data_IF_482827484568
#
_entry.id   IF_482827484568
#
_cell.length_a   1.000
_cell.length_b   1.000
_cell.length_c   1.000
_cell.angle_alpha   90.00
_cell.angle_beta   90.00
_cell.angle_gamma   90.00
#
_symmetry.space_group_name_H-M   'P 1'
#
loop_
_entity.id
_entity.type
_entity.pdbx_description
1 polymer ?
#
# COMPACT_ATOMS: atom_id res chain seq x y z
N UNK A 1 -37.00 -18.34 -39.05
CA UNK A 1 -35.82 -18.29 -38.07
C UNK A 1 -34.89 -18.37 -38.89
N UNK A 2 -33.99 -17.37 -39.45
CA UNK A 2 -33.03 -17.62 -40.37
C UNK A 2 -31.89 -17.81 -38.79
N UNK A 3 -31.79 -19.18 -38.97
CA UNK A 3 -29.80 -19.43 -37.69
C UNK A 3 -29.14 -18.62 -37.94
N UNK A 4 -29.04 -17.92 -36.77
CA UNK A 4 -27.82 -17.19 -36.36
C UNK A 4 -26.74 -18.46 -36.42
N UNK A 5 -26.10 -18.98 -36.97
CA UNK A 5 -24.96 -20.07 -37.02
C UNK A 5 -23.70 -19.49 -37.32
N UNK A 6 -23.75 -17.71 -37.17
CA UNK A 6 -22.37 -17.10 -37.31
C UNK A 6 -22.02 -15.99 -36.87
N UNK A 7 -23.49 -15.92 -35.59
CA UNK A 7 -23.09 -14.43 -34.82
C UNK A 7 -21.99 -14.53 -33.60
N UNK A 8 -22.02 -16.01 -33.08
CA UNK A 8 -20.85 -16.48 -31.78
C UNK A 8 -19.46 -16.02 -32.31
N UNK A 9 -19.06 -15.51 -31.15
CA UNK A 9 -17.42 -14.95 -31.34
C UNK A 9 -16.80 -15.97 -30.95
N UNK A 10 -15.96 -16.24 -31.87
CA UNK A 10 -14.75 -17.09 -32.73
C UNK A 10 -13.44 -17.15 -32.07
N UNK A 11 -12.98 -16.07 -32.05
CA UNK A 11 -11.56 -15.31 -31.64
C UNK A 11 -11.71 -14.54 -31.30
N UNK A 12 -11.03 -13.76 -30.17
CA UNK A 12 -10.18 -13.05 -28.89
C UNK A 12 -8.73 -12.71 -29.52
N UNK A 13 -8.73 -11.34 -28.85
CA UNK A 13 -7.48 -11.19 -28.70
C UNK A 13 -7.12 -10.02 -27.84
N UNK A 14 -6.13 -10.07 -27.04
CA UNK A 14 -5.67 -9.05 -26.32
C UNK A 14 -3.99 -8.27 -26.64
N UNK A 15 -4.06 -7.15 -26.29
CA UNK A 15 -2.47 -6.70 -26.56
C UNK A 15 -2.67 -5.30 -25.46
N UNK A 16 -1.36 -5.31 -25.06
CA UNK A 16 -0.49 -3.63 -25.01
C UNK A 16 -0.34 -2.28 -25.63
N UNK A 17 -1.05 -3.05 -26.77
CA UNK A 17 -1.32 -1.86 -27.66
C UNK A 17 -2.44 -1.95 -28.86
N UNK A 18 -2.94 -1.03 -29.36
CA UNK A 18 -3.89 -0.52 -30.21
C UNK A 18 -3.33 -1.06 -31.07
N UNK A 19 -2.42 -1.81 -32.02
CA UNK A 19 -2.11 -1.98 -33.13
C UNK A 19 -2.28 -3.92 -33.12
N UNK A 20 -2.43 -4.13 -32.47
CA UNK A 20 -2.62 -5.84 -32.41
C UNK A 20 -1.56 -6.44 -32.99
N UNK A 21 0.07 -6.33 -32.95
CA UNK A 21 1.01 -6.29 -34.06
C UNK A 21 1.50 -7.80 -33.51
N UNK A 22 1.40 -8.70 -34.28
CA UNK A 22 1.41 -10.14 -34.04
C UNK A 22 0.97 -11.26 -33.17
N UNK A 23 0.02 -10.47 -32.35
CA UNK A 23 -1.38 -10.82 -31.50
C UNK A 23 -2.22 -12.00 -32.59
N UNK A 24 -2.11 -13.18 -32.59
CA UNK A 24 -2.92 -14.21 -32.78
C UNK A 24 -4.27 -14.08 -32.23
N UNK A 25 -5.25 -13.99 -33.24
CA UNK A 25 -6.76 -14.41 -32.83
C UNK A 25 -6.48 -16.47 -31.45
N UNK A 26 -7.18 -15.99 -30.68
CA UNK A 26 -7.54 -17.26 -30.20
C UNK A 26 -8.69 -17.44 -29.16
N UNK A 27 -9.34 -18.66 -28.92
CA UNK A 27 -10.82 -19.09 -28.32
C UNK A 27 -10.88 -17.78 -27.29
N UNK A 28 -11.95 -17.44 -27.07
CA UNK A 28 -12.52 -16.63 -25.86
C UNK A 28 -12.38 -17.21 -24.58
N UNK A 29 -11.43 -16.82 -23.91
CA UNK A 29 -11.42 -17.36 -22.81
C UNK A 29 -12.27 -17.10 -21.45
N UNK A 30 -12.55 -18.18 -20.57
CA UNK A 30 -13.58 -17.57 -19.66
C UNK A 30 -12.63 -16.80 -18.40
N UNK A 31 -11.26 -16.61 -18.43
CA UNK A 31 -10.47 -15.83 -17.39
C UNK A 31 -9.50 -15.60 -18.07
N UNK A 32 -9.00 -14.22 -18.08
CA UNK A 32 -7.70 -14.32 -18.97
C UNK A 32 -6.02 -13.60 -17.60
N UNK A 33 -5.28 -14.31 -17.94
CA UNK A 33 -4.54 -13.71 -17.22
C UNK A 33 -3.18 -12.89 -18.40
N UNK A 34 -2.90 -11.44 -17.64
CA UNK A 34 -1.93 -11.21 -18.47
C UNK A 34 -1.03 -10.51 -17.55
N UNK A 35 0.27 -10.45 -18.49
CA UNK A 35 1.51 -10.11 -17.39
C UNK A 35 1.79 -8.59 -18.35
N UNK A 36 1.39 -7.63 -17.33
CA UNK A 36 2.03 -6.41 -17.37
C UNK A 36 3.64 -6.34 -17.65
N UNK A 37 3.70 -5.38 -18.53
CA UNK A 37 4.99 -5.27 -18.73
C UNK A 37 5.62 -4.55 -17.58
N UNK A 38 6.97 -4.85 -17.56
CA UNK A 38 7.78 -3.90 -15.95
C UNK A 38 7.88 -2.65 -16.52
N UNK A 39 8.25 -2.16 -15.40
CA UNK A 39 8.11 -0.49 -15.06
C UNK A 39 6.74 -0.15 -15.01
N UNK A 40 6.60 1.19 -14.03
CA UNK A 40 5.44 1.37 -13.07
C UNK A 40 4.90 2.85 -14.28
N UNK A 41 3.38 2.97 -14.15
CA UNK A 41 2.80 3.66 -14.99
C UNK A 41 1.72 3.58 -15.32
N UNK A 42 0.50 4.35 -15.94
CA UNK A 42 -0.52 3.79 -16.19
C UNK A 42 0.10 2.82 -17.65
N UNK A 43 -0.34 1.65 -17.66
CA UNK A 43 -0.50 0.58 -18.75
C UNK A 43 -2.16 0.58 -19.38
N UNK A 44 -2.22 0.73 -20.58
CA UNK A 44 -3.39 0.44 -21.49
C UNK A 44 -3.38 -1.29 -21.91
N UNK A 45 -4.24 -2.02 -21.82
CA UNK A 45 -4.47 -3.19 -22.54
C UNK A 45 -5.75 -2.72 -23.42
N UNK A 46 -5.62 -3.24 -24.77
CA UNK A 46 -6.37 -3.29 -26.14
C UNK A 46 -7.16 -4.49 -25.69
N UNK A 47 -8.39 -4.85 -26.27
CA UNK A 47 -8.89 -6.57 -26.44
C UNK A 47 -9.82 -6.03 -27.66
N UNK A 48 -9.95 -7.44 -28.21
CA UNK A 48 -10.77 -7.41 -29.48
C UNK A 48 -11.25 -8.60 -30.13
N UNK A 49 -12.47 -8.81 -30.11
CA UNK A 49 -13.65 -10.28 -30.75
C UNK A 49 -13.64 -10.33 -32.20
N UNK A 50 -13.97 -11.53 -32.63
CA UNK A 50 -13.93 -11.46 -33.84
C UNK A 50 -15.30 -12.52 -33.94
N UNK A 51 -16.12 -12.58 -34.66
CA UNK A 51 -17.34 -13.51 -34.93
C UNK A 51 -16.78 -14.70 -36.44
N UNK A 52 -17.44 -15.72 -36.68
CA UNK A 52 -17.17 -16.91 -37.38
C UNK A 52 -16.79 -16.40 -38.91
N UNK A 53 -17.86 -15.38 -39.22
CA UNK A 53 -17.21 -14.33 -40.41
C UNK A 53 -16.34 -13.71 -40.59
N UNK A 54 -15.27 -13.22 -39.44
CA UNK A 54 -14.40 -12.57 -39.39
C UNK A 54 -14.88 -11.01 -39.22
N UNK A 55 -16.03 -10.83 -39.07
CA UNK A 55 -16.04 -9.43 -38.98
C UNK A 55 -15.42 -9.28 -36.83
N UNK A 56 -14.88 -7.94 -36.69
CA UNK A 56 -14.47 -7.55 -35.78
C UNK A 56 -15.22 -6.51 -34.75
N UNK A 57 -15.10 -6.67 -33.82
CA UNK A 57 -15.75 -5.41 -32.70
C UNK A 57 -15.34 -4.49 -33.27
N UNK A 58 -15.36 -3.38 -32.33
CA UNK A 58 -14.61 -2.08 -32.12
C UNK A 58 -13.70 -3.09 -30.56
N UNK A 59 -12.32 -1.98 -30.81
CA UNK A 59 -11.40 -2.05 -29.96
C UNK A 59 -12.24 -1.72 -28.44
N UNK A 60 -11.56 -2.51 -27.31
CA UNK A 60 -12.02 -1.83 -25.77
C UNK A 60 -11.04 -1.61 -25.33
N UNK A 61 -10.92 -0.98 -24.45
CA UNK A 61 -9.87 -0.57 -23.70
C UNK A 61 -9.59 -0.98 -21.79
N UNK A 62 -8.66 -1.34 -21.48
CA UNK A 62 -8.83 -1.05 -20.13
C UNK A 62 -7.41 -0.54 -19.43
N UNK A 63 -7.45 0.38 -18.31
CA UNK A 63 -6.42 1.02 -17.88
C UNK A 63 -6.17 0.11 -16.31
N UNK A 64 -4.59 0.39 -16.48
CA UNK A 64 -4.37 -0.21 -14.93
C UNK A 64 -2.89 0.62 -14.65
N UNK A 65 -3.02 1.44 -13.37
CA UNK A 65 -1.84 2.17 -12.81
C UNK A 65 -0.96 0.61 -12.11
N UNK A 66 0.23 0.57 -12.58
CA UNK A 66 1.09 -0.26 -12.15
C UNK A 66 2.12 0.65 -11.26
N UNK A 67 1.85 0.12 -9.64
CA UNK A 67 3.21 0.81 -8.73
C UNK A 67 3.93 -0.04 -8.03
N UNK A 68 5.08 -0.50 -8.42
CA UNK A 68 5.22 -1.22 -7.30
C UNK A 68 6.33 -0.72 -6.31
N UNK A 69 6.40 0.53 -5.92
CA UNK A 69 7.46 1.10 -5.32
C UNK A 69 7.19 1.43 -3.60
N UNK A 70 7.38 0.61 -3.14
CA UNK A 70 6.81 0.92 -1.49
C UNK A 70 7.29 2.40 -1.01
N UNK A 71 6.71 2.85 -0.45
CA UNK A 71 6.78 4.07 -0.20
C UNK A 71 7.64 4.05 1.36
N UNK A 72 8.47 5.21 1.73
CA UNK A 72 9.29 5.50 2.66
C UNK A 72 8.80 6.34 3.69
N UNK A 73 8.74 5.93 5.16
CA UNK A 73 8.56 6.54 6.30
C UNK A 73 10.39 7.15 7.30
N UNK A 74 10.33 8.36 7.09
CA UNK A 74 11.22 9.15 8.02
C UNK A 74 10.90 8.94 9.44
N UNK A 75 12.05 8.74 10.86
CA UNK A 75 11.80 9.31 11.72
C UNK A 75 11.82 10.93 11.96
N UNK A 76 11.79 11.77 12.64
CA UNK A 76 12.61 13.19 12.52
C UNK A 76 13.50 12.83 14.27
N UNK A 77 13.52 11.63 15.46
CA UNK A 77 14.52 11.05 15.81
C UNK A 77 13.89 9.72 16.34
N UNK A 78 15.24 9.46 16.90
CA UNK A 78 15.54 7.69 16.70
C UNK A 78 15.29 7.09 18.31
N UNK A 79 14.79 7.86 19.02
CA UNK A 79 14.84 7.88 20.36
C UNK A 79 13.57 9.01 20.50
N UNK A 80 12.70 8.31 21.73
CA UNK A 80 12.03 9.09 22.51
C UNK A 80 11.70 9.06 24.16
N UNK A 81 12.32 9.76 25.14
CA UNK A 81 11.96 9.76 26.30
C UNK A 81 10.90 10.21 26.88
N UNK A 82 9.63 9.68 27.75
CA UNK A 82 8.68 9.62 27.87
C UNK A 82 8.54 9.81 29.60
N UNK A 83 8.15 10.57 30.41
CA UNK A 83 7.25 10.52 31.59
C UNK A 83 6.18 10.23 31.72
N UNK A 84 5.44 10.09 31.10
CA UNK A 84 3.97 9.34 31.27
C UNK A 84 3.46 8.53 29.91
N UNK A 85 1.88 8.02 30.25
CA UNK A 85 1.70 6.69 29.36
C UNK A 85 1.65 7.03 28.24
N UNK A 86 1.78 7.96 27.44
CA UNK A 86 1.90 8.13 26.22
C UNK A 86 3.17 8.75 25.45
N UNK A 87 3.12 8.29 24.04
CA UNK A 87 4.18 9.10 23.46
C UNK A 87 3.42 9.52 21.82
N UNK A 88 4.11 10.36 21.34
CA UNK A 88 4.08 10.79 20.51
C UNK A 88 4.95 10.32 18.88
N UNK A 89 4.46 10.23 18.57
CA UNK A 89 5.79 9.58 17.17
C UNK A 89 6.01 10.46 16.22
N UNK A 90 7.20 10.90 16.49
CA UNK A 90 8.01 11.48 15.37
C UNK A 90 8.22 10.69 13.68
N UNK A 91 7.30 11.19 13.10
CA UNK A 91 6.82 10.41 11.99
C UNK A 91 7.01 11.49 11.26
N UNK A 92 7.99 11.08 9.79
CA UNK A 92 7.79 12.37 8.80
C UNK A 92 7.54 11.54 7.63
N UNK A 93 6.18 11.18 7.47
CA UNK A 93 5.54 10.76 6.31
C UNK A 93 6.21 11.24 4.62
N UNK A 94 6.35 10.53 3.51
CA UNK A 94 6.70 11.13 2.60
C UNK A 94 5.12 11.26 1.76
N UNK A 95 4.98 12.05 0.80
CA UNK A 95 3.83 12.51 -0.33
C UNK A 95 3.04 10.88 -0.80
N UNK A 96 4.16 10.27 -0.79
CA UNK A 96 3.74 8.83 -1.10
C UNK A 96 2.95 7.69 0.06
N UNK A 97 3.25 8.11 0.94
CA UNK A 97 2.41 7.58 2.05
C UNK A 97 0.94 7.93 2.29
N UNK A 98 -0.26 6.68 1.51
CA UNK A 98 -1.46 7.03 1.90
C UNK A 98 -1.85 6.75 3.14
N UNK A 99 -1.21 5.94 3.90
CA UNK A 99 -2.07 5.08 5.33
C UNK A 99 -0.53 4.75 6.08
N UNK A 100 -0.47 4.49 7.20
CA UNK A 100 0.62 4.08 8.37
C UNK A 100 -0.34 3.44 9.56
N UNK A 101 0.40 2.61 9.99
CA UNK A 101 0.21 1.91 11.26
C UNK A 101 1.75 1.49 12.37
N UNK A 102 0.87 1.41 13.38
CA UNK A 102 2.15 0.85 14.10
C UNK A 102 1.91 -0.10 15.45
N UNK A 103 2.73 -0.87 15.97
CA UNK A 103 2.88 -1.66 17.03
C UNK A 103 4.11 -1.72 17.96
N UNK A 104 3.84 -2.69 19.42
CA UNK A 104 4.79 -2.76 19.95
C UNK A 104 5.45 -3.94 19.26
N UNK A 105 6.77 -4.03 20.00
CA UNK A 105 7.39 -5.49 19.14
C UNK A 105 7.05 -6.42 20.05
N UNK A 106 6.04 -7.66 18.97
CA UNK A 106 5.46 -8.80 19.46
C UNK A 106 4.09 -8.60 19.39
N UNK A 107 3.39 -7.30 19.98
CA UNK A 107 2.25 -6.88 19.81
C UNK A 107 1.18 -7.15 18.32
N UNK A 108 -0.40 -6.71 18.81
CA UNK A 108 -0.96 -6.53 17.00
C UNK A 108 -0.46 -5.25 16.78
N UNK A 109 -1.04 -5.09 15.33
CA UNK A 109 -0.90 -3.81 14.50
C UNK A 109 -2.00 -2.85 15.07
N UNK A 110 -1.70 -2.01 14.97
CA UNK A 110 -3.04 -0.88 15.01
C UNK A 110 -3.96 -1.13 13.47
N UNK A 111 -5.05 -0.47 13.68
CA UNK A 111 -6.18 -0.30 12.56
C UNK A 111 -4.80 0.86 11.49
N UNK A 112 -5.06 0.96 10.34
CA UNK A 112 -4.35 1.84 9.54
C UNK A 112 -5.00 3.35 9.46
N UNK A 113 -3.57 4.30 9.49
CA UNK A 113 -4.50 5.36 9.93
C UNK A 113 -4.09 6.31 8.96
N UNK A 114 -4.36 7.73 8.96
CA UNK A 114 -4.34 8.49 7.72
C UNK A 114 -2.90 9.53 8.12
N UNK A 115 -2.06 9.87 7.28
CA UNK A 115 -0.97 10.77 7.56
C UNK A 115 -1.62 11.88 8.08
N UNK A 116 -1.34 12.88 9.63
CA UNK A 116 -1.21 13.93 9.28
C UNK A 116 -2.12 14.57 11.04
N UNK A 117 -2.18 13.33 11.32
CA UNK A 117 -3.02 13.58 13.27
C UNK A 117 -2.30 12.82 13.82
N UNK A 118 -2.01 13.95 14.85
CA UNK A 118 -1.04 13.48 16.14
C UNK A 118 -1.10 11.87 16.68
N UNK A 119 -0.05 10.97 16.40
CA UNK A 119 -0.14 9.90 16.53
C UNK A 119 0.49 9.17 18.14
N UNK A 120 -0.81 8.97 18.73
CA UNK A 120 -0.53 9.22 19.95
C UNK A 120 -0.35 7.23 20.43
N UNK A 121 0.61 7.09 21.07
CA UNK A 121 0.53 5.71 21.29
C UNK A 121 0.94 5.52 22.97
N UNK A 122 -0.36 4.64 23.59
CA UNK A 122 -0.21 4.16 24.83
C UNK A 122 0.37 3.54 24.91
N UNK A 123 1.75 3.76 26.25
CA UNK A 123 2.65 2.68 26.54
C UNK A 123 2.36 1.79 27.76
N UNK A 124 3.09 0.73 28.44
CA UNK A 124 2.87 0.48 29.36
C UNK A 124 3.15 0.94 30.81
N UNK A 125 2.47 1.24 31.59
CA UNK A 125 2.69 1.60 32.72
C UNK A 125 4.15 0.95 33.58
N UNK A 126 4.92 0.72 32.89
CA UNK A 126 6.38 -0.05 33.17
C UNK A 126 7.37 1.08 32.93
N UNK A 127 8.37 1.21 33.65
CA UNK A 127 9.70 1.95 33.62
C UNK A 127 10.31 0.87 32.63
N UNK A 128 10.89 1.42 31.47
CA UNK A 128 11.80 0.22 30.54
C UNK A 128 11.92 1.29 29.22
N UNK A 129 12.56 0.03 28.43
CA UNK A 129 12.89 0.73 26.97
C UNK A 129 11.65 -0.61 25.98
N UNK A 130 10.76 0.65 24.84
CA UNK A 130 10.26 -0.35 24.25
C UNK A 130 10.32 -0.02 22.80
N UNK A 131 10.14 -0.90 21.80
CA UNK A 131 10.72 -0.94 20.56
C UNK A 131 9.02 -0.06 19.98
N UNK A 132 8.86 0.46 19.10
CA UNK A 132 7.45 0.45 18.65
C UNK A 132 8.10 0.62 17.33
N UNK A 133 7.15 -0.58 16.10
CA UNK A 133 7.50 -0.57 14.98
C UNK A 133 6.26 -0.21 14.11
N UNK A 134 7.06 0.52 13.24
CA UNK A 134 6.04 1.54 12.21
C UNK A 134 6.06 1.45 10.69
N UNK A 135 4.77 1.00 9.90
CA UNK A 135 4.69 0.46 8.21
C UNK A 135 3.78 1.55 8.36
N UNK A 136 4.10 2.26 6.79
CA UNK A 136 3.59 2.74 5.98
C UNK A 136 2.96 1.97 4.48
N UNK A 137 1.91 2.71 4.05
CA UNK A 137 1.56 2.25 2.80
C UNK A 137 1.13 3.01 1.79
N UNK A 138 1.27 2.68 0.34
CA UNK A 138 0.54 4.03 -0.49
C UNK A 138 -0.49 3.48 -0.86
N UNK A 139 -1.11 4.17 -2.22
CA UNK A 139 -2.43 4.16 -2.41
C UNK A 139 -2.47 3.06 -3.40
N UNK A 140 -1.62 2.48 -3.74
CA UNK A 140 -1.22 1.15 -4.96
C UNK A 140 -1.63 -0.34 -4.19
N UNK A 141 -1.04 0.44 -2.37
CA UNK A 141 -1.05 -0.72 -1.65
C UNK A 141 0.29 -1.35 -1.31
N UNK A 142 1.28 -0.77 -1.97
CA UNK A 142 2.61 -1.15 -1.76
C UNK A 142 2.82 -0.71 -0.10
N UNK A 143 3.72 -1.67 0.48
CA UNK A 143 4.07 -1.90 1.91
C UNK A 143 5.59 -1.56 2.05
N UNK A 144 5.45 -0.34 3.10
CA UNK A 144 7.34 -0.21 3.42
C UNK A 144 7.91 -1.29 4.06
N UNK A 145 9.31 -1.40 4.27
CA UNK A 145 10.22 -1.83 5.33
C UNK A 145 9.50 -1.36 7.30
N UNK A 146 9.47 -2.03 7.72
CA UNK A 146 9.51 -1.99 9.11
C UNK A 146 10.44 -0.94 9.58
N UNK A 147 9.97 0.02 10.09
CA UNK A 147 10.91 1.28 11.19
C UNK A 147 11.16 0.73 12.33
N UNK A 148 11.66 0.92 12.92
CA UNK A 148 11.66 0.38 14.68
C UNK A 148 12.28 1.82 14.88
N UNK A 149 11.18 2.34 16.47
CA UNK A 149 11.71 3.92 17.24
C UNK A 149 11.60 2.86 18.96
N UNK A 150 13.11 3.51 18.89
CA UNK A 150 13.34 3.18 20.41
C UNK A 150 13.03 4.20 21.53
N UNK A 151 11.76 3.89 22.30
CA UNK A 151 11.25 4.20 23.32
C UNK A 151 11.24 4.07 25.20
N UNK A 152 11.96 5.55 25.61
CA UNK A 152 12.97 4.89 27.21
C UNK A 152 11.52 5.40 28.12
N UNK A 153 10.27 4.73 28.63
CA UNK A 153 9.87 5.31 29.45
C UNK A 153 10.90 5.47 30.99
N UNK A 154 10.54 6.54 31.56
CA UNK A 154 11.13 7.17 32.81
C UNK A 154 10.16 7.21 33.63
N UNK A 155 10.37 6.70 35.21
CA UNK A 155 9.61 7.21 36.24
C UNK A 155 9.45 8.47 36.73
N UNK A 156 8.60 8.17 37.22
CA UNK A 156 7.89 9.96 37.19
C UNK A 156 8.48 10.59 38.71
N UNK A 157 9.16 11.85 37.69
CA UNK A 157 10.42 12.56 38.73
C UNK A 157 9.33 12.87 39.88
N UNK A 158 10.36 12.06 41.12
CA UNK A 158 9.87 12.75 42.70
C UNK A 158 10.97 14.22 42.46
N UNK A 159 9.87 15.26 42.24
CA UNK A 159 10.31 16.37 43.11
C UNK A 159 10.47 16.37 44.64
N UNK A 160 11.27 15.72 44.90
CA UNK A 160 11.65 15.92 46.69
C UNK A 160 11.60 17.18 46.35
N UNK A 161 10.23 17.78 48.14
CA UNK A 161 10.58 19.37 48.36
C UNK A 161 12.00 19.32 49.01
N UNK A 162 13.11 20.38 48.61
CA UNK A 162 13.89 20.48 49.41
C UNK A 162 13.89 21.10 50.79
N UNK A 163 13.95 20.45 51.75
CA UNK A 163 13.48 20.85 53.20
C UNK A 163 14.97 21.56 53.36
N UNK A 164 14.80 23.14 53.18
CA UNK A 164 16.55 23.36 54.13
C UNK A 164 15.99 23.33 55.89
N UNK A 165 17.18 22.82 56.20
CA UNK A 165 16.88 22.89 57.85
C UNK A 165 16.90 24.20 58.00
N UNK A 166 16.48 24.67 59.18
CA UNK A 166 16.47 26.34 59.88
C UNK A 166 17.76 26.54 60.33
#
# INVERSE_FOLDING_TARGET
>A
VTSDTGSGVDGWRMAGTAAFAGVAWTTVPTQTGWTLMAGDGLKTLYAQVRDRRGNRSQVVTATIALDRVAPEVGLTHDEVIVGGPAVSLPLAPTADVAELRWRMTGSDWSDWLVPGSGYVVALPEKVGIFSIEIQVRDMAGNVSAIRTLAVTVLPPALFLPSVSAP
#
